data_IF_090948046598
#
_entry.id   IF_090948046598
#
_cell.length_a   1.000
_cell.length_b   1.000
_cell.length_c   1.000
_cell.angle_alpha   90.00
_cell.angle_beta   90.00
_cell.angle_gamma   90.00
#
_symmetry.space_group_name_H-M   'P 1'
#
loop_
_entity.id
_entity.type
_entity.pdbx_description
1 polymer ?
#
# COMPACT_ATOMS: atom_id res chain seq x y z
N UNK A 1 26.77 -22.78 -27.93
CA UNK A 1 26.00 -23.65 -27.18
C UNK A 1 25.85 -23.70 -25.32
N UNK A 2 27.07 -23.83 -24.86
CA UNK A 2 27.36 -23.96 -23.73
C UNK A 2 26.77 -22.35 -23.16
N UNK A 3 27.27 -21.27 -23.50
CA UNK A 3 26.52 -19.65 -23.38
C UNK A 3 25.51 -19.87 -22.93
N UNK A 4 24.77 -20.14 -23.66
CA UNK A 4 23.21 -19.51 -23.82
C UNK A 4 22.67 -20.74 -22.57
N UNK A 5 23.11 -21.40 -22.69
CA UNK A 5 22.29 -22.38 -21.27
C UNK A 5 22.76 -22.16 -20.17
N UNK A 6 23.64 -21.46 -20.00
CA UNK A 6 24.18 -20.60 -18.65
C UNK A 6 23.49 -18.88 -18.17
N UNK A 7 23.42 -18.64 -19.52
CA UNK A 7 22.60 -17.41 -19.63
C UNK A 7 21.45 -17.72 -18.94
N UNK A 8 20.50 -18.66 -19.82
CA UNK A 8 19.01 -19.22 -19.81
C UNK A 8 18.74 -19.49 -17.92
N UNK A 9 19.66 -20.48 -17.59
CA UNK A 9 20.30 -20.77 -16.06
C UNK A 9 19.69 -19.71 -15.28
N UNK A 10 20.86 -18.35 -15.31
CA UNK A 10 20.92 -17.44 -14.80
C UNK A 10 19.54 -16.18 -14.70
N UNK A 11 19.01 -16.59 -15.76
CA UNK A 11 18.01 -15.66 -15.90
C UNK A 11 16.46 -16.50 -15.37
N UNK A 12 16.74 -17.51 -15.51
CA UNK A 12 15.14 -18.21 -14.50
C UNK A 12 15.84 -18.67 -12.89
N UNK A 13 17.19 -18.78 -12.82
CA UNK A 13 17.72 -18.38 -11.03
C UNK A 13 17.29 -16.93 -10.41
N UNK A 14 17.14 -15.80 -11.42
CA UNK A 14 16.79 -14.40 -10.59
C UNK A 14 15.28 -14.63 -10.82
N UNK A 15 14.27 -15.12 -11.83
CA UNK A 15 13.30 -15.12 -11.68
C UNK A 15 12.46 -16.00 -10.77
N UNK A 16 12.81 -17.07 -10.14
CA UNK A 16 12.58 -18.20 -9.50
C UNK A 16 12.95 -17.33 -7.59
N UNK A 17 13.81 -16.48 -7.62
CA UNK A 17 14.64 -16.26 -6.17
C UNK A 17 13.99 -14.65 -6.17
N UNK A 18 13.04 -14.05 -7.40
CA UNK A 18 12.49 -12.70 -6.58
C UNK A 18 10.88 -13.42 -6.09
N UNK A 19 10.97 -11.96 -5.10
CA UNK A 19 9.64 -11.84 -3.81
C UNK A 19 8.53 -11.26 -5.11
N UNK A 20 8.31 -11.20 -5.91
CA UNK A 20 7.61 -10.12 -6.87
C UNK A 20 7.24 -11.41 -7.72
N UNK A 21 6.09 -11.73 -8.37
CA UNK A 21 5.28 -12.38 -8.83
C UNK A 21 5.70 -12.11 -10.46
N UNK A 22 6.09 -12.55 -11.64
CA UNK A 22 6.43 -12.29 -12.73
C UNK A 22 5.52 -13.02 -13.85
N UNK A 23 4.76 -12.56 -14.40
CA UNK A 23 3.98 -13.62 -15.83
C UNK A 23 4.81 -12.83 -16.96
N UNK A 24 4.05 -13.59 -17.52
CA UNK A 24 5.15 -13.45 -19.24
C UNK A 24 4.09 -13.77 -20.31
N UNK A 25 3.77 -12.70 -21.15
CA UNK A 25 2.18 -13.23 -22.25
C UNK A 25 3.35 -12.94 -23.33
N UNK A 26 2.72 -13.81 -24.66
CA UNK A 26 3.07 -13.57 -26.11
C UNK A 26 1.59 -12.38 -26.77
N UNK A 27 2.02 -12.55 -27.27
CA UNK A 27 0.98 -11.42 -28.45
C UNK A 27 -0.38 -11.26 -28.17
N UNK A 28 -0.68 -13.11 -28.45
CA UNK A 28 -1.84 -13.27 -28.38
C UNK A 28 -2.68 -13.33 -26.67
N UNK A 29 -1.74 -13.18 -26.01
CA UNK A 29 -2.09 -13.46 -24.19
C UNK A 29 -2.29 -14.17 -23.78
N UNK A 30 -0.92 -15.08 -23.83
CA UNK A 30 -1.11 -16.61 -23.62
C UNK A 30 0.13 -16.72 -23.06
N UNK A 31 -0.42 -16.83 -21.54
CA UNK A 31 0.53 -17.26 -19.98
C UNK A 31 1.92 -18.04 -21.49
N UNK A 32 3.21 -17.56 -21.74
CA UNK A 32 4.22 -18.57 -21.31
C UNK A 32 5.25 -18.63 -20.46
N UNK A 33 5.04 -17.61 -19.72
CA UNK A 33 6.21 -17.79 -17.68
C UNK A 33 5.51 -17.52 -16.99
N UNK A 34 5.76 -18.12 -16.00
CA UNK A 34 5.50 -17.30 -14.51
C UNK A 34 6.18 -18.16 -13.47
N UNK A 35 7.03 -17.56 -12.33
CA UNK A 35 7.77 -17.78 -11.60
C UNK A 35 7.07 -18.21 -10.36
N UNK A 36 7.63 -18.71 -9.62
CA UNK A 36 6.94 -19.41 -8.05
C UNK A 36 6.28 -18.43 -7.32
N UNK A 37 7.09 -17.41 -6.97
CA UNK A 37 6.19 -15.97 -6.08
C UNK A 37 4.83 -15.80 -7.08
N UNK A 38 4.97 -15.64 -7.90
CA UNK A 38 3.71 -15.62 -8.67
C UNK A 38 2.55 -16.86 -8.41
N UNK A 39 3.18 -17.70 -9.00
CA UNK A 39 2.32 -19.12 -8.35
C UNK A 39 1.79 -18.92 -7.16
N UNK A 40 2.21 -19.09 -5.79
CA UNK A 40 2.31 -18.97 -4.68
C UNK A 40 1.19 -17.92 -4.40
N UNK A 41 1.37 -16.90 -4.89
CA UNK A 41 0.56 -15.33 -4.74
C UNK A 41 -1.20 -15.81 -5.57
N UNK A 42 -1.27 -17.04 -6.50
CA UNK A 42 -2.58 -16.91 -7.10
C UNK A 42 -2.78 -18.26 -6.39
N UNK A 43 -1.71 -18.90 -6.05
CA UNK A 43 -2.54 -20.25 -5.43
C UNK A 43 -2.20 -21.68 -6.18
N UNK A 44 -1.59 -21.62 -7.39
CA UNK A 44 -1.47 -22.47 -8.27
C UNK A 44 -0.26 -23.17 -8.19
N UNK A 45 -0.05 -24.33 -9.07
CA UNK A 45 0.78 -25.33 -8.64
C UNK A 45 1.26 -25.96 -10.28
N UNK A 46 2.24 -26.05 -10.54
CA UNK A 46 2.71 -26.92 -11.98
C UNK A 46 2.43 -25.85 -13.37
N UNK A 47 2.26 -26.45 -14.14
CA UNK A 47 2.45 -26.12 -15.65
C UNK A 47 1.39 -25.31 -16.31
N UNK A 48 -0.13 -26.10 -15.95
CA UNK A 48 -1.29 -26.29 -16.16
C UNK A 48 -2.02 -24.77 -17.06
N UNK A 49 -1.09 -23.74 -16.26
CA UNK A 49 -1.23 -22.45 -16.94
C UNK A 49 -0.88 -22.00 -18.35
N UNK A 50 0.66 -22.72 -18.71
CA UNK A 50 1.35 -22.24 -20.00
C UNK A 50 0.22 -22.69 -20.95
N UNK A 51 0.36 -21.43 -21.86
CA UNK A 51 -0.53 -21.44 -22.93
C UNK A 51 -1.97 -21.25 -22.93
N UNK A 52 -2.33 -21.30 -21.71
CA UNK A 52 -3.93 -20.64 -21.44
C UNK A 52 -3.61 -18.84 -21.49
N UNK A 53 -5.12 -18.53 -22.07
CA UNK A 53 -5.03 -17.11 -22.05
C UNK A 53 -5.45 -16.39 -20.82
N UNK A 54 -4.79 -15.04 -20.20
CA UNK A 54 -4.61 -14.19 -19.25
C UNK A 54 -5.89 -14.44 -18.76
N UNK A 55 -7.03 -13.95 -19.89
CA UNK A 55 -8.08 -13.88 -19.20
C UNK A 55 -9.17 -15.03 -18.84
N UNK A 56 -7.88 -16.85 -19.15
CA UNK A 56 -8.90 -17.49 -18.62
C UNK A 56 -8.16 -18.36 -17.42
N UNK A 57 -7.36 -17.70 -17.19
CA UNK A 57 -6.19 -17.93 -15.58
C UNK A 57 -6.58 -16.70 -14.69
N UNK A 58 -7.10 -15.34 -14.76
CA UNK A 58 -7.14 -14.12 -13.99
C UNK A 58 -8.28 -13.20 -14.99
N UNK A 59 -9.76 -13.59 -14.90
CA UNK A 59 -10.46 -12.80 -14.71
C UNK A 59 -11.66 -11.75 -14.63
N UNK A 60 -10.26 -10.89 -14.05
CA UNK A 60 -10.71 -9.25 -13.51
C UNK A 60 -10.12 -8.63 -14.40
N UNK A 61 -11.08 -7.20 -14.26
CA UNK A 61 -11.13 -5.69 -14.45
C UNK A 61 -9.54 -5.49 -14.57
N UNK A 62 -8.84 -5.62 -13.65
CA UNK A 62 -7.73 -4.93 -13.23
C UNK A 62 -6.56 -5.52 -14.12
N UNK A 63 -6.80 -6.84 -14.55
CA UNK A 63 -5.67 -7.59 -15.32
C UNK A 63 -5.93 -7.18 -16.68
N UNK A 64 -7.29 -7.19 -16.98
CA UNK A 64 -7.18 -6.88 -18.05
C UNK A 64 -6.87 -5.58 -18.97
N UNK A 65 -7.14 -4.51 -17.81
CA UNK A 65 -6.57 -2.78 -18.31
C UNK A 65 -5.63 -3.13 -18.18
N UNK A 66 -4.54 -3.72 -17.50
CA UNK A 66 -3.10 -3.90 -17.80
C UNK A 66 -2.38 -4.16 -19.35
N UNK A 67 -3.25 -5.59 -19.52
CA UNK A 67 -2.68 -6.33 -20.29
C UNK A 67 -3.12 -5.59 -21.99
N UNK A 68 -4.27 -5.09 -21.74
CA UNK A 68 -4.88 -4.26 -22.95
C UNK A 68 -4.02 -2.36 -23.07
N UNK A 69 -3.54 -1.95 -21.90
CA UNK A 69 -2.77 -1.12 -22.12
C UNK A 69 -1.15 -1.46 -22.70
N UNK A 70 -1.02 -2.50 -21.75
CA UNK A 70 0.73 -2.48 -22.65
C UNK A 70 0.52 -3.45 -24.23
N UNK A 71 -0.56 -4.23 -24.49
CA UNK A 71 -1.06 -4.20 -26.18
C UNK A 71 -0.77 -3.24 -27.03
N UNK A 72 -1.01 -1.82 -26.37
CA UNK A 72 -1.27 -0.62 -26.99
C UNK A 72 -0.30 0.03 -27.06
N UNK A 73 1.32 -1.04 -26.03
CA UNK A 73 2.87 -0.40 -26.05
C UNK A 73 3.02 0.57 -25.09
N UNK A 74 1.89 0.62 -24.31
CA UNK A 74 1.55 2.18 -22.77
C UNK A 74 1.71 1.06 -21.48
N UNK A 75 2.61 1.55 -20.80
CA UNK A 75 2.94 0.77 -18.91
C UNK A 75 1.40 1.75 -18.31
N UNK A 76 0.74 0.37 -18.05
CA UNK A 76 -0.22 0.49 -17.08
C UNK A 76 -0.17 -0.11 -15.57
N UNK A 77 -0.73 0.67 -14.25
CA UNK A 77 -0.57 0.27 -12.97
C UNK A 77 -2.34 -0.36 -13.14
N UNK A 78 -2.37 -1.23 -12.34
CA UNK A 78 -3.81 -1.41 -11.53
C UNK A 78 -3.58 -1.97 -10.19
N UNK A 79 -4.60 -1.77 -9.36
CA UNK A 79 -4.67 -3.06 -8.34
C UNK A 79 -5.31 -3.70 -8.03
N UNK A 80 -5.98 -4.74 -7.22
CA UNK A 80 -6.18 -5.72 -6.98
C UNK A 80 -6.64 -6.59 -6.18
N UNK A 81 -8.20 -6.69 -4.95
CA UNK A 81 -8.30 -7.49 -3.57
C UNK A 81 -8.27 -8.84 -4.26
N UNK A 82 -7.66 -9.84 -4.01
CA UNK A 82 -7.13 -11.45 -3.93
C UNK A 82 -7.19 -12.17 -2.45
N UNK A 83 -8.72 -12.81 -2.51
CA UNK A 83 -8.80 -13.07 -0.91
C UNK A 83 -8.65 -12.25 0.22
N UNK A 84 -7.63 -12.59 0.57
CA UNK A 84 -7.15 -11.52 1.76
C UNK A 84 -5.90 -10.90 1.64
N UNK A 85 -5.80 -10.64 0.10
CA UNK A 85 -4.39 -10.02 -0.48
C UNK A 85 -4.62 -8.73 -1.70
N UNK A 86 -3.58 -8.08 -1.39
CA UNK A 86 -4.25 -6.90 -2.02
C UNK A 86 -2.79 -6.48 -3.20
N UNK A 87 -3.15 -6.98 -3.78
CA UNK A 87 -1.57 -7.59 -5.56
C UNK A 87 -1.89 -5.73 -6.12
N UNK A 88 -0.76 -5.66 -6.97
CA UNK A 88 -0.89 -4.14 -8.28
C UNK A 88 -0.29 -5.28 -8.94
N UNK A 89 -0.59 -4.92 -9.99
CA UNK A 89 0.05 -5.51 -11.81
C UNK A 89 1.03 -4.17 -12.00
N UNK A 90 2.00 -4.42 -12.44
CA UNK A 90 2.52 -3.49 -13.56
C UNK A 90 2.84 -4.42 -14.92
N UNK A 91 1.28 -3.64 -16.20
CA UNK A 91 2.58 -4.30 -17.34
C UNK A 91 3.04 -3.34 -17.71
N UNK A 92 3.86 -4.36 -18.61
CA UNK A 92 5.10 -3.75 -19.54
C UNK A 92 4.80 -4.13 -21.08
N UNK A 93 4.72 -3.63 -22.27
CA UNK A 93 5.13 -4.24 -23.46
C UNK A 93 6.29 -4.94 -23.30
N UNK A 94 6.92 -6.35 -24.33
CA UNK A 94 8.04 -6.24 -24.60
C UNK A 94 8.03 -6.15 -26.56
N UNK A 95 8.83 -4.93 -26.05
CA UNK A 95 9.01 -4.26 -28.04
C UNK A 95 10.24 -5.09 -28.50
N UNK A 96 9.92 -5.46 -29.79
CA UNK A 96 11.27 -6.00 -30.72
C UNK A 96 10.96 -5.24 -31.80
N UNK A 97 11.80 -4.51 -32.71
CA UNK A 97 11.82 -4.10 -34.04
C UNK A 97 10.24 -2.96 -34.14
N UNK A 98 10.01 -1.92 -32.91
CA UNK A 98 9.09 -1.34 -32.57
C UNK A 98 7.55 -2.56 -32.95
N UNK A 99 7.67 -3.99 -32.58
CA UNK A 99 6.06 -4.54 -32.58
C UNK A 99 6.38 -5.15 -31.41
N UNK A 100 5.17 -4.80 -30.69
CA UNK A 100 4.68 -5.73 -29.58
C UNK A 100 4.97 -7.35 -29.73
N UNK A 101 5.88 -8.21 -29.12
CA UNK A 101 6.30 -9.83 -28.79
C UNK A 101 5.35 -9.91 -27.90
N UNK A 102 5.21 -9.19 -27.01
CA UNK A 102 4.31 -9.84 -25.68
C UNK A 102 4.47 -8.78 -24.42
N UNK A 103 3.88 -9.45 -23.55
CA UNK A 103 4.02 -8.60 -22.14
C UNK A 103 4.97 -8.93 -21.29
N UNK A 104 5.22 -8.00 -20.45
CA UNK A 104 5.70 -8.15 -18.96
C UNK A 104 4.76 -8.12 -17.97
N UNK A 105 4.26 -8.78 -16.70
CA UNK A 105 3.64 -8.50 -16.04
C UNK A 105 4.38 -8.82 -14.42
N UNK A 106 4.29 -7.98 -14.04
CA UNK A 106 4.77 -7.68 -12.16
C UNK A 106 4.01 -7.66 -11.54
N UNK A 107 3.84 -8.40 -10.30
CA UNK A 107 2.64 -8.47 -9.58
C UNK A 107 3.12 -8.29 -8.13
N UNK A 108 2.90 -7.61 -7.34
CA UNK A 108 3.28 -7.31 -6.44
C UNK A 108 2.45 -6.96 -5.18
N UNK A 109 2.86 -7.94 -4.03
CA UNK A 109 1.61 -7.96 -2.73
C UNK A 109 2.02 -7.25 -1.95
N UNK A 110 0.95 -6.08 -2.04
CA UNK A 110 1.27 -4.71 -1.15
C UNK A 110 0.15 -4.85 0.11
N UNK A 111 0.14 -5.93 0.43
CA UNK A 111 -0.97 -5.95 1.76
C UNK A 111 -0.11 -5.91 2.57
N UNK A 112 0.93 -6.14 3.25
CA UNK A 112 1.55 -5.21 4.48
C UNK A 112 1.46 -3.71 4.09
N UNK A 113 2.22 -2.98 3.14
CA UNK A 113 1.74 -2.00 2.96
C UNK A 113 0.85 -1.00 2.69
N UNK A 114 0.05 -1.45 2.42
CA UNK A 114 -1.24 -0.61 2.47
C UNK A 114 -1.88 -0.95 4.12
N UNK A 115 -1.81 -1.54 4.45
CA UNK A 115 -2.02 -2.29 6.11
C UNK A 115 -1.53 -0.77 6.69
N UNK A 116 0.10 -0.70 6.86
CA UNK A 116 0.95 0.05 7.53
C UNK A 116 0.13 1.63 6.97
N UNK A 117 0.14 1.93 5.98
CA UNK A 117 -0.35 3.18 5.58
C UNK A 117 -1.66 3.43 5.87
N UNK A 118 -2.35 2.93 5.83
CA UNK A 118 -3.94 3.04 6.59
C UNK A 118 -3.54 3.16 8.21
N UNK A 119 -3.07 2.38 8.86
CA UNK A 119 -2.91 2.40 10.06
C UNK A 119 -2.11 3.68 10.62
N UNK A 120 -1.25 4.37 10.02
CA UNK A 120 -0.88 5.50 9.88
C UNK A 120 -1.56 6.89 9.30
N UNK A 121 -2.42 6.60 8.70
CA UNK A 121 -4.11 7.50 8.41
C UNK A 121 -5.07 7.46 9.60
N UNK A 122 -5.07 6.54 10.34
CA UNK A 122 -6.26 5.96 11.23
C UNK A 122 -5.64 7.02 12.70
N UNK A 123 -4.48 6.50 12.55
CA UNK A 123 -3.24 7.08 13.59
C UNK A 123 -3.22 8.28 13.50
N UNK A 124 -2.79 9.15 12.81
CA UNK A 124 -3.04 10.61 12.53
C UNK A 124 -4.12 11.85 12.73
N UNK A 125 -5.18 11.36 12.31
CA UNK A 125 -6.47 11.56 12.14
C UNK A 125 -7.06 11.21 13.38
N UNK A 126 -6.92 10.00 14.16
CA UNK A 126 -7.24 9.84 15.56
C UNK A 126 -6.84 11.09 16.72
N UNK A 127 -5.21 10.99 16.43
CA UNK A 127 -4.51 11.90 17.44
C UNK A 127 -5.20 13.36 17.41
N UNK A 128 -5.27 14.14 15.68
CA UNK A 128 -5.64 14.89 15.71
C UNK A 128 -7.11 15.51 15.95
N UNK A 129 -8.11 14.35 16.10
CA UNK A 129 -9.26 14.64 16.62
C UNK A 129 -9.22 14.74 18.42
N UNK A 130 -8.05 13.97 18.84
CA UNK A 130 -8.07 13.82 20.65
C UNK A 130 -6.99 15.21 20.70
N UNK A 131 -6.80 15.84 20.18
CA UNK A 131 -6.02 16.97 20.28
C UNK A 131 -6.91 18.34 20.14
N UNK A 132 -7.67 18.01 19.41
CA UNK A 132 -8.98 19.06 19.05
C UNK A 132 -9.93 19.19 20.02
N UNK A 133 -10.33 18.49 20.83
CA UNK A 133 -11.15 18.15 22.18
C UNK A 133 -10.90 19.29 23.31
N UNK A 134 -9.63 19.24 23.73
CA UNK A 134 -8.97 19.64 25.11
C UNK A 134 -8.95 21.32 24.80
N UNK A 135 -8.10 21.36 22.82
CA UNK A 135 -8.09 22.59 22.53
C UNK A 135 -9.05 23.54 22.60
N UNK A 136 -9.93 22.92 21.86
CA UNK A 136 -10.95 23.65 21.54
C UNK A 136 -12.14 24.18 23.00
N UNK A 137 -12.00 23.28 24.37
CA UNK A 137 -12.42 23.16 25.73
C UNK A 137 -11.73 24.50 26.34
N UNK A 138 -10.09 24.65 25.98
CA UNK A 138 -8.75 25.39 26.87
C UNK A 138 -9.62 26.70 25.77
N UNK A 139 -9.54 26.50 24.56
CA UNK A 139 -10.07 28.15 23.57
C UNK A 139 -11.54 28.51 24.25
N UNK A 140 -12.36 28.18 24.37
CA UNK A 140 -14.18 28.70 24.64
C UNK A 140 -14.32 28.67 26.06
N UNK A 141 -13.26 28.58 27.16
CA UNK A 141 -13.41 28.94 28.57
C UNK A 141 -12.41 30.39 28.78
N UNK A 142 -11.27 30.19 28.04
CA UNK A 142 -10.61 31.39 27.87
C UNK A 142 -11.28 32.76 27.26
N UNK A 143 -12.08 32.94 25.95
CA UNK A 143 -12.74 33.14 25.08
C UNK A 143 -14.05 33.92 26.15
N UNK A 144 -14.39 32.88 26.83
CA UNK A 144 -15.90 33.33 27.85
C UNK A 144 -15.21 34.07 28.95
N UNK A 145 -13.57 34.03 29.92
CA UNK A 145 -13.41 34.77 30.40
C UNK A 145 -13.26 35.91 30.08
N UNK A 146 -12.15 36.38 28.76
CA UNK A 146 -12.03 37.56 27.85
C UNK A 146 -12.67 37.87 27.91
N UNK A 147 -13.98 38.11 27.61
CA UNK A 147 -15.11 38.59 27.32
C UNK A 147 -16.49 39.25 28.62
N UNK A 148 -15.34 39.13 29.55
CA UNK A 148 -16.23 39.05 30.84
C UNK A 148 -17.64 38.41 30.97
N UNK A 149 -17.76 37.04 30.36
CA UNK A 149 -19.46 36.04 30.92
C UNK A 149 -19.21 35.54 31.43
N UNK A 150 -17.87 35.30 32.09
CA UNK A 150 -17.63 34.69 33.50
C UNK A 150 -17.80 35.63 34.55
N UNK A 151 -18.90 35.07 35.61
CA UNK A 151 -19.11 36.15 37.13
C UNK A 151 -17.44 36.05 37.93
N UNK A 152 -17.03 36.91 38.46
CA UNK A 152 -15.74 37.35 39.06
C UNK A 152 -15.34 35.97 39.82
N UNK A 153 -16.79 35.42 40.51
CA UNK A 153 -16.67 34.43 41.29
C UNK A 153 -16.57 32.87 40.67
N UNK A 154 -16.63 32.99 39.36
CA UNK A 154 -16.47 31.65 38.93
C UNK A 154 -15.29 31.79 38.01
N UNK A 155 -14.80 32.56 38.24
CA UNK A 155 -13.59 32.53 37.69
C UNK A 155 -12.55 31.98 37.81
N UNK A 156 -12.08 31.26 39.56
CA UNK A 156 -11.12 30.19 39.75
C UNK A 156 -11.57 28.74 38.80
N UNK A 157 -12.99 29.05 38.74
CA UNK A 157 -13.23 27.46 38.21
C UNK A 157 -13.24 27.29 36.95
N UNK A 158 -13.15 28.31 36.34
CA UNK A 158 -13.00 28.11 34.69
C UNK A 158 -11.36 28.13 34.44
N UNK A 159 -10.75 28.74 35.63
CA UNK A 159 -9.17 28.56 35.54
C UNK A 159 -8.67 27.46 35.41
N UNK A 160 -9.40 26.56 36.58
CA UNK A 160 -9.34 25.00 36.97
C UNK A 160 -9.58 24.40 35.50
N UNK A 161 -10.90 24.44 35.34
CA UNK A 161 -11.05 23.46 34.32
C UNK A 161 -10.12 23.79 32.86
N UNK A 162 -9.18 25.15 32.45
CA UNK A 162 -8.12 25.57 31.44
C UNK A 162 -7.34 24.26 32.24
N UNK A 163 -6.60 24.37 33.07
CA UNK A 163 -5.85 23.66 33.98
C UNK A 163 -5.33 22.18 33.49
N UNK A 164 -6.61 21.70 34.01
CA UNK A 164 -7.12 20.26 33.88
C UNK A 164 -6.99 19.80 32.14
N UNK A 165 -7.76 20.57 31.57
CA UNK A 165 -7.81 20.18 29.88
C UNK A 165 -6.33 20.37 29.50
N UNK A 166 -5.07 21.33 29.76
CA UNK A 166 -4.00 21.49 29.55
C UNK A 166 -2.98 20.04 29.84
N UNK A 167 -3.16 19.46 31.27
CA UNK A 167 -2.29 18.48 31.54
C UNK A 167 -3.31 17.52 31.02
N UNK A 168 -4.50 16.96 30.34
CA UNK A 168 -4.81 15.93 29.61
C UNK A 168 -4.12 16.47 28.46
N UNK A 169 -4.18 17.63 27.77
CA UNK A 169 -3.17 17.66 26.59
C UNK A 169 -2.10 17.06 26.87
N UNK A 170 -1.16 17.55 27.41
CA UNK A 170 0.49 17.55 27.86
C UNK A 170 0.52 15.53 27.87
N UNK A 171 -0.28 15.08 28.60
CA UNK A 171 -0.55 13.65 28.67
C UNK A 171 -0.61 13.05 27.55
N UNK A 172 -1.39 13.69 26.68
CA UNK A 172 -1.51 12.64 25.42
C UNK A 172 -0.52 12.94 24.42
N UNK A 173 0.27 14.06 24.36
CA UNK A 173 1.27 14.49 23.54
C UNK A 173 2.63 13.74 24.11
N UNK A 174 2.56 13.14 25.32
CA UNK A 174 4.02 12.56 25.81
C UNK A 174 4.10 10.85 25.73
N UNK A 175 2.38 10.59 25.24
CA UNK A 175 2.17 9.57 24.80
C UNK A 175 2.21 9.04 23.32
N UNK A 176 1.89 10.15 22.53
CA UNK A 176 2.28 10.12 20.61
C UNK A 176 3.68 10.06 20.73
N UNK A 177 4.47 10.75 21.70
CA UNK A 177 6.33 10.44 21.26
C UNK A 177 6.80 9.43 21.89
N UNK A 178 5.99 8.73 22.86
CA UNK A 178 6.18 7.11 22.94
C UNK A 178 5.99 6.13 21.58
N UNK A 179 5.01 6.42 21.15
CA UNK A 179 4.96 6.11 20.18
C UNK A 179 5.70 5.79 19.11
N UNK A 180 5.70 7.19 18.85
CA UNK A 180 6.67 7.36 17.67
C UNK A 180 7.88 6.82 17.58
N UNK A 181 8.63 6.79 18.98
CA UNK A 181 9.99 6.32 19.26
C UNK A 181 9.97 4.82 19.47
N UNK A 182 8.81 4.12 19.29
CA UNK A 182 8.95 2.76 19.35
C UNK A 182 9.00 2.34 17.78
N UNK A 183 8.15 3.18 17.07
CA UNK A 183 7.78 2.96 15.19
C UNK A 183 9.71 3.11 14.71
N UNK A 184 10.54 3.75 15.33
CA UNK A 184 11.71 4.29 14.73
C UNK A 184 12.70 3.30 15.31
N UNK A 185 12.49 2.07 16.03
CA UNK A 185 13.83 1.11 16.76
C UNK A 185 12.76 0.10 15.80
N UNK A 186 12.24 -0.15 15.66
CA UNK A 186 11.73 -1.39 14.47
C UNK A 186 12.39 -1.43 12.81
N UNK A 187 12.77 -0.21 12.84
CA UNK A 187 13.87 -0.01 11.52
C UNK A 187 14.80 -0.22 10.89
N UNK A 188 16.06 -0.93 11.85
CA UNK A 188 16.97 -1.74 12.28
C UNK A 188 17.04 -3.01 11.96
#
# INVERSE_FOLDING_TARGET
MQNMKEQEYKLTAITENMNEGLIMLDADRRIQYMNQSCQDLFEVSGSKFIGQTISGFCDSIPMQEVVESALKGNVHTAMQELDHKKVQYFGNPILENQKIQGIIILVLDITERERTERMRKEFSANVSHELKTPLTSISGFAELMENHLVAPEDVPEFAAKIHRESERLLTLVNDIIKVSQLDDKEVY
#
